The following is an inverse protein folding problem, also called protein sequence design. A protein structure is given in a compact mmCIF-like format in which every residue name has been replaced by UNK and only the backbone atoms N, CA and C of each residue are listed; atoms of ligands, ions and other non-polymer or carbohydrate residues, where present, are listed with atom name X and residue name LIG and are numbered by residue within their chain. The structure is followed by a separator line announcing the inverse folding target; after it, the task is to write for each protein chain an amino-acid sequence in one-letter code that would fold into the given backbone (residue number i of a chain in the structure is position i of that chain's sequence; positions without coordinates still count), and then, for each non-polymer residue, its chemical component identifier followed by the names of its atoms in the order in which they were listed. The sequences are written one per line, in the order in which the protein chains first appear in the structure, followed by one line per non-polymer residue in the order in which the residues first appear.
data_IF_573647194440
#
_entry.id   IF_573647194440
#
_cell.length_a   1.000
_cell.length_b   1.000
_cell.length_c   1.000
_cell.angle_alpha   90.00
_cell.angle_beta   90.00
_cell.angle_gamma   90.00
#
_symmetry.space_group_name_H-M   'P 1'
#
loop_
_entity.id
_entity.type
_entity.pdbx_description
1 polymer ?
#
# COMPACT_ATOMS: atom_id res chain seq x y z
N UNK A 1 -38.53 11.71 -12.80
CA UNK A 1 -37.91 12.37 -12.60
C UNK A 1 -37.03 11.63 -11.37
N UNK A 2 -35.57 11.53 -11.74
CA UNK A 2 -34.56 10.51 -10.59
C UNK A 2 -33.85 11.45 -9.93
N UNK A 3 -33.68 11.44 -8.50
CA UNK A 3 -32.61 11.13 -7.59
C UNK A 3 -32.64 10.17 -6.61
N UNK A 4 -31.88 9.42 -7.02
CA UNK A 4 -29.91 9.38 -6.16
C UNK A 4 -29.84 9.55 -4.88
N UNK A 5 -28.83 8.59 -3.91
CA UNK A 5 -27.68 9.07 -3.36
C UNK A 5 -28.61 9.34 -1.76
N UNK A 6 -28.23 8.01 -1.20
CA UNK A 6 -28.26 8.17 0.33
C UNK A 6 -26.80 6.82 0.56
N UNK A 7 -25.99 6.68 0.21
CA UNK A 7 -24.95 5.40 0.59
C UNK A 7 -24.20 5.90 2.16
N UNK A 8 -24.66 5.25 3.02
CA UNK A 8 -24.52 5.48 4.00
C UNK A 8 -22.93 5.44 4.66
N UNK A 9 -22.58 6.65 5.41
CA UNK A 9 -21.51 7.05 5.92
C UNK A 9 -20.68 6.03 6.94
N UNK A 10 -19.57 5.93 6.14
CA UNK A 10 -18.50 4.62 6.85
C UNK A 10 -17.08 5.88 7.81
N UNK A 11 -17.36 5.97 8.88
CA UNK A 11 -16.14 6.45 9.98
C UNK A 11 -15.94 5.39 11.10
N UNK A 12 -14.64 5.19 11.72
CA UNK A 12 -13.43 4.75 11.03
C UNK A 12 -13.05 3.69 11.53
N UNK A 13 -12.57 2.98 11.43
CA UNK A 13 -11.80 2.09 12.13
C UNK A 13 -10.57 2.09 13.06
N UNK A 14 -10.85 2.35 14.17
CA UNK A 14 -9.36 2.83 14.83
C UNK A 14 -9.17 1.50 15.48
N UNK A 15 -7.79 1.13 15.21
CA UNK A 15 -6.98 0.16 15.66
C UNK A 15 -5.96 0.40 16.91
N UNK A 16 -6.45 0.31 17.80
CA UNK A 16 -6.15 0.62 19.21
C UNK A 16 -4.77 -0.81 19.30
N UNK A 17 -3.29 0.56 19.58
CA UNK A 17 -1.95 -0.58 19.59
C UNK A 17 -2.22 -1.89 20.75
N UNK A 18 -1.81 -2.75 20.81
CA UNK A 18 -1.61 -3.76 21.46
C UNK A 18 -0.41 -4.39 20.62
N UNK A 19 0.42 -5.20 21.06
CA UNK A 19 1.49 -5.43 20.75
C UNK A 19 1.09 -6.98 20.60
N UNK A 20 0.09 -7.58 19.90
CA UNK A 20 -0.77 -8.35 19.20
C UNK A 20 0.18 -9.04 18.06
N UNK A 21 0.93 -10.54 18.22
CA UNK A 21 1.89 -11.01 17.31
C UNK A 21 0.65 -10.72 16.02
N UNK A 22 1.60 -9.64 14.44
CA UNK A 22 1.42 -10.02 13.77
C UNK A 22 0.59 -11.12 12.69
N UNK A 23 -0.69 -10.80 12.29
CA UNK A 23 -1.05 -12.06 11.72
C UNK A 23 -0.07 -12.33 10.51
N UNK A 24 -0.25 -13.61 10.10
CA UNK A 24 0.54 -14.40 8.95
C UNK A 24 0.94 -13.01 7.82
N UNK A 25 -0.59 -12.77 7.26
CA UNK A 25 -0.46 -11.59 6.31
C UNK A 25 0.26 -10.63 6.32
N UNK A 26 -0.21 -9.85 7.46
CA UNK A 26 0.91 -8.52 8.08
C UNK A 26 2.69 -8.94 7.75
N UNK A 27 2.67 -10.05 8.47
CA UNK A 27 4.37 -10.39 8.49
C UNK A 27 4.74 -10.32 7.29
N UNK A 28 3.83 -11.16 6.42
CA UNK A 28 4.38 -11.27 4.58
C UNK A 28 4.18 -9.56 4.05
N UNK A 29 3.25 -9.49 4.40
CA UNK A 29 3.56 -7.82 3.59
C UNK A 29 4.32 -6.64 4.51
N UNK A 30 4.41 -6.99 6.02
CA UNK A 30 5.87 -5.99 6.56
C UNK A 30 7.67 -6.46 5.63
N UNK A 31 7.49 -8.02 5.36
CA UNK A 31 8.49 -8.39 4.83
C UNK A 31 9.02 -7.66 2.90
N UNK A 32 7.33 -7.97 2.51
CA UNK A 32 7.29 -7.37 1.09
C UNK A 32 7.96 -5.83 0.83
N UNK A 33 7.00 -5.27 2.12
CA UNK A 33 7.48 -3.65 2.25
C UNK A 33 9.44 -2.97 2.54
N UNK A 34 9.61 -4.20 3.48
CA UNK A 34 11.47 -4.14 3.55
C UNK A 34 12.09 -4.32 2.11
N UNK A 35 11.49 -5.21 1.84
CA UNK A 35 12.56 -5.85 -0.02
C UNK A 35 11.99 -4.33 -0.38
N UNK A 36 10.99 -3.75 -0.61
CA UNK A 36 10.74 -2.68 -1.55
C UNK A 36 11.19 -1.21 -1.21
N UNK A 37 11.10 -1.11 0.40
CA UNK A 37 11.80 -0.13 0.89
C UNK A 37 13.45 -0.55 0.15
N UNK A 38 14.28 -1.23 0.19
CA UNK A 38 15.46 -1.35 -0.35
C UNK A 38 15.80 -1.18 -1.97
N UNK A 39 14.37 -1.54 -2.76
CA UNK A 39 14.25 -1.69 -4.31
C UNK A 39 13.88 -0.44 -4.69
N UNK A 40 13.02 0.39 -4.16
CA UNK A 40 12.10 1.59 -4.61
C UNK A 40 13.06 2.56 -4.23
N UNK A 41 14.85 2.48 -5.21
CA UNK A 41 15.51 3.79 -4.91
C UNK A 41 15.27 4.93 -6.23
N UNK A 42 13.90 4.39 -7.05
CA UNK A 42 14.24 4.79 -7.89
C UNK A 42 12.15 4.17 -8.18
N UNK A 43 11.62 4.96 -8.73
CA UNK A 43 10.08 5.13 -8.65
C UNK A 43 9.63 3.83 -10.08
N UNK A 44 9.08 2.34 -9.78
CA UNK A 44 8.92 1.43 -10.44
C UNK A 44 7.39 1.30 -10.59
N UNK A 45 7.03 0.74 -12.20
CA UNK A 45 5.71 0.20 -12.65
C UNK A 45 5.16 -1.10 -11.69
N UNK A 46 4.15 -1.07 -12.01
CA UNK A 46 3.42 -2.36 -10.83
C UNK A 46 3.65 -3.90 -11.78
N UNK A 47 4.12 -3.99 -12.59
CA UNK A 47 4.89 -5.04 -13.49
C UNK A 47 6.41 -5.68 -13.08
N UNK A 48 7.02 -4.43 -13.36
CA UNK A 48 8.33 -4.43 -12.52
C UNK A 48 8.33 -4.79 -10.77
N UNK A 49 7.44 -4.26 -9.89
CA UNK A 49 7.22 -4.69 -8.61
C UNK A 49 6.96 -6.32 -9.04
N UNK A 50 6.14 -6.47 -9.40
CA UNK A 50 5.01 -7.76 -9.27
C UNK A 50 6.94 -8.94 -9.98
N UNK A 51 7.28 -8.71 -11.06
CA UNK A 51 8.55 -9.35 -11.53
C UNK A 51 10.10 -10.04 -10.41
N UNK A 52 9.55 -8.29 -9.76
CA UNK A 52 10.88 -8.40 -8.57
C UNK A 52 10.45 -9.30 -7.30
N UNK A 53 9.17 -9.39 -7.15
CA UNK A 53 8.50 -9.97 -6.37
C UNK A 53 8.37 -11.26 -6.25
N UNK A 54 8.43 -11.86 -7.71
CA UNK A 54 7.99 -12.96 -8.45
C UNK A 54 6.43 -13.65 -7.70
N UNK A 55 5.73 -12.36 -7.91
CA UNK A 55 4.19 -12.54 -7.38
C UNK A 55 3.56 -12.44 -9.16
N UNK A 56 1.71 -12.84 -8.96
CA UNK A 56 1.03 -12.16 -9.68
C UNK A 56 0.71 -10.66 -9.80
N UNK A 57 0.69 -9.99 -10.78
CA UNK A 57 -0.10 -8.24 -10.43
C UNK A 57 -0.86 -8.36 -9.86
N UNK A 58 -2.15 -9.04 -10.00
CA UNK A 58 -3.11 -8.96 -9.27
C UNK A 58 -2.84 -9.56 -7.42
N UNK A 59 -2.02 -10.17 -6.85
CA UNK A 59 -1.79 -9.92 -5.84
C UNK A 59 -0.81 -9.03 -5.60
N UNK A 60 0.29 -8.00 -6.06
CA UNK A 60 0.94 -7.25 -6.13
C UNK A 60 0.31 -5.54 -5.97
N UNK A 61 -1.25 -5.61 -7.02
CA UNK A 61 -1.57 -4.36 -6.86
C UNK A 61 -2.43 -4.55 -5.53
N UNK A 62 -3.06 -5.75 -4.87
CA UNK A 62 -3.69 -5.79 -3.58
C UNK A 62 -2.62 -5.34 -2.50
N UNK A 63 -1.57 -5.91 -2.54
CA UNK A 63 -0.23 -5.49 -1.54
C UNK A 63 -0.11 -3.90 -1.79
N UNK A 64 0.25 -3.25 -3.03
CA UNK A 64 0.51 -1.43 -2.90
C UNK A 64 -0.33 -0.83 -2.82
N UNK A 65 -2.02 -1.30 -2.67
CA UNK A 65 -3.06 -0.73 -2.33
C UNK A 65 -2.79 -0.61 -1.03
N UNK A 66 -2.86 -1.68 -0.36
CA UNK A 66 -2.61 -1.73 1.23
C UNK A 66 -1.41 -0.93 1.88
N UNK A 67 -0.49 -0.75 1.24
CA UNK A 67 0.74 -0.22 1.67
C UNK A 67 0.75 1.66 1.08
N UNK A 68 -0.08 1.74 0.52
CA UNK A 68 -1.06 3.36 -0.02
C UNK A 68 -1.69 3.78 1.20
N UNK A 69 -2.78 2.60 1.54
CA UNK A 69 -3.82 2.67 2.41
C UNK A 69 -2.88 3.25 3.89
N UNK A 70 -1.57 1.99 4.16
CA UNK A 70 -1.18 2.44 5.30
C UNK A 70 -0.03 3.56 5.20
N UNK A 71 -0.03 4.00 4.45
CA UNK A 71 0.83 5.54 3.62
C UNK A 71 2.24 5.53 3.95
N UNK A 72 2.71 4.09 3.16
CA UNK A 72 3.92 3.37 3.73
C UNK A 72 4.49 3.57 1.80
N UNK A 73 3.49 3.58 0.91
CA UNK A 73 4.48 3.93 -0.80
C UNK A 73 3.34 5.13 -1.15
N UNK A 74 3.58 5.95 -2.38
CA UNK A 74 2.77 6.57 -2.85
C UNK A 74 2.81 6.62 -3.99
N UNK A 75 1.63 6.77 -5.35
CA UNK A 75 1.84 6.38 -6.66
C UNK A 75 1.72 7.98 -7.06
N UNK A 76 2.87 7.98 -8.13
CA UNK A 76 2.66 8.92 -9.23
C UNK A 76 1.44 8.44 -10.17
N UNK A 77 0.68 9.45 -10.74
CA UNK A 77 -0.39 9.07 -11.73
C UNK A 77 0.32 9.03 -13.12
N UNK A 78 1.33 10.06 -13.40
CA UNK A 78 1.54 10.19 -14.34
C UNK A 78 3.22 9.90 -14.95
N UNK A 79 4.18 8.98 -15.55
CA UNK A 79 3.54 8.10 -16.16
C UNK A 79 3.21 7.05 -14.12
N UNK A 80 2.28 6.44 -14.64
CA UNK A 80 1.91 5.30 -13.02
C UNK A 80 3.28 4.44 -12.83
N UNK A 81 3.94 5.67 -11.60
CA UNK A 81 4.99 4.74 -10.70
C UNK A 81 4.72 4.91 -9.42
N UNK A 82 5.57 4.07 -8.75
CA UNK A 82 5.05 3.86 -7.16
C UNK A 82 6.73 4.07 -6.35
N UNK A 83 6.60 5.20 -5.53
CA UNK A 83 7.65 5.27 -4.59
C UNK A 83 7.34 5.25 -3.05
N UNK A 84 8.60 5.20 -2.32
CA UNK A 84 8.43 4.88 -1.05
C UNK A 84 7.81 6.80 -0.80
N UNK A 85 6.96 6.67 0.82
CA UNK A 85 6.67 7.45 1.06
C UNK A 85 7.51 8.34 1.69
N UNK A 86 8.52 9.56 1.51
CA UNK A 86 9.38 9.80 2.53
C UNK A 86 8.82 9.77 3.96
N UNK A 87 9.45 9.19 4.76
CA UNK A 87 9.35 9.59 6.07
C UNK A 87 8.98 11.20 6.19
N UNK A 88 8.04 10.90 6.91
CA UNK A 88 7.49 12.26 7.51
C UNK A 88 8.23 12.20 8.83
N UNK A 89 8.85 13.14 8.36
CA UNK A 89 10.10 13.68 9.72
C UNK A 89 9.07 15.39 9.48
N UNK A 90 8.04 15.34 10.66
CA UNK A 90 7.46 16.32 10.91
C UNK A 90 8.27 16.86 12.01
N UNK A 91 8.13 18.31 11.72
CA UNK A 91 8.75 19.77 13.02
C UNK A 91 7.20 19.65 13.55
#
# INVERSE_FOLDING_TARGET
FVYTLLAKKRKPRKKVSKKSSLSPAETLLKTVHDILKDRLKHPMKEEEIATLLGTSIVQTRAWLKRLMEEGRIEKQTRPARYFLAPERLFE
#
